data_IF_669210531640
#
_entry.id   IF_669210531640
#
_cell.length_a   1.000
_cell.length_b   1.000
_cell.length_c   1.000
_cell.angle_alpha   90.00
_cell.angle_beta   90.00
_cell.angle_gamma   90.00
#
_symmetry.space_group_name_H-M   'P 1'
#
loop_
_entity.id
_entity.type
_entity.pdbx_description
1 polymer ?
#
# COMPACT_ATOMS: atom_id res chain seq x y z
N UNK A 1 24.90 -23.73 -9.92
CA UNK A 1 24.32 -23.04 -10.59
C UNK A 1 25.48 -22.02 -10.98
N UNK A 2 24.67 -21.35 -12.42
CA UNK A 2 25.77 -20.83 -13.38
C UNK A 2 25.85 -19.30 -13.27
N UNK A 3 26.67 -19.04 -12.59
CA UNK A 3 26.63 -16.88 -12.19
C UNK A 3 26.96 -16.65 -13.63
N UNK A 4 25.60 -15.52 -13.63
CA UNK A 4 25.77 -14.29 -14.80
C UNK A 4 26.59 -12.56 -13.96
N UNK A 5 27.44 -12.47 -15.35
CA UNK A 5 28.21 -11.25 -14.80
C UNK A 5 28.00 -10.15 -15.56
N UNK A 6 27.67 -9.28 -16.02
CA UNK A 6 27.13 -8.25 -16.84
C UNK A 6 28.82 -7.47 -16.78
N UNK A 7 29.43 -6.92 -17.51
CA UNK A 7 30.97 -5.68 -17.43
C UNK A 7 30.63 -4.46 -18.63
N UNK A 8 30.29 -3.81 -17.70
CA UNK A 8 30.30 -2.77 -18.20
C UNK A 8 31.77 -1.48 -17.89
N UNK A 9 32.03 -0.79 -18.97
CA UNK A 9 33.03 0.23 -18.73
C UNK A 9 32.80 1.32 -18.44
N UNK A 10 32.86 2.21 -17.59
CA UNK A 10 32.51 3.69 -17.86
C UNK A 10 33.82 4.60 -18.63
N UNK A 11 33.13 5.10 -19.93
CA UNK A 11 33.81 5.81 -19.92
C UNK A 11 34.44 6.89 -19.76
N UNK A 12 34.04 7.40 -18.56
CA UNK A 12 34.37 9.06 -17.92
C UNK A 12 35.66 8.44 -16.75
N UNK A 13 34.85 7.59 -16.00
CA UNK A 13 35.94 7.00 -14.91
C UNK A 13 37.07 5.79 -15.45
N UNK A 14 36.99 5.36 -16.26
CA UNK A 14 37.97 3.94 -17.10
C UNK A 14 37.88 3.17 -15.91
N UNK A 15 36.65 2.62 -15.20
CA UNK A 15 36.42 1.86 -14.05
C UNK A 15 35.81 0.60 -14.42
N UNK A 16 36.18 -0.55 -14.69
CA UNK A 16 35.98 -1.78 -14.82
C UNK A 16 34.63 -1.79 -13.90
N UNK A 17 33.86 -2.12 -14.07
CA UNK A 17 32.23 -2.67 -12.64
C UNK A 17 31.98 -3.76 -12.93
N UNK A 18 32.13 -5.14 -12.26
CA UNK A 18 31.54 -6.22 -12.37
C UNK A 18 29.84 -6.16 -11.18
N UNK A 19 28.93 -6.63 -11.88
CA UNK A 19 27.56 -6.62 -11.13
C UNK A 19 27.51 -8.04 -11.07
N UNK A 20 27.33 -9.02 -9.94
CA UNK A 20 26.74 -10.33 -9.87
C UNK A 20 24.87 -9.84 -9.72
N UNK A 21 24.58 -10.71 -10.63
CA UNK A 21 22.96 -10.51 -10.93
C UNK A 21 22.34 -11.57 -9.50
N UNK A 22 23.15 -12.40 -9.52
CA UNK A 22 21.84 -13.75 -8.49
C UNK A 22 22.10 -13.17 -6.78
N UNK A 23 22.77 -12.28 -6.50
CA UNK A 23 22.62 -11.48 -5.37
C UNK A 23 21.78 -9.71 -4.90
N UNK A 24 20.83 -9.52 -5.72
CA UNK A 24 20.89 -7.82 -5.83
C UNK A 24 19.02 -8.23 -4.79
N UNK A 25 18.98 -7.73 -3.89
CA UNK A 25 17.75 -7.55 -2.73
C UNK A 25 17.32 -5.98 -3.63
N UNK A 26 16.30 -6.33 -4.17
CA UNK A 26 15.13 -5.62 -5.36
C UNK A 26 13.73 -5.74 -4.67
N UNK A 27 13.23 -5.13 -5.52
CA UNK A 27 11.68 -4.64 -5.16
C UNK A 27 10.95 -5.51 -5.96
N UNK A 28 10.23 -6.91 -6.15
CA UNK A 28 9.24 -7.43 -6.94
C UNK A 28 7.92 -6.41 -7.30
N UNK A 29 7.77 -6.28 -8.41
CA UNK A 29 6.40 -6.12 -9.19
C UNK A 29 6.16 -6.82 -10.59
N UNK A 30 4.84 -6.99 -10.11
CA UNK A 30 3.96 -8.03 -10.89
C UNK A 30 3.57 -6.82 -12.12
N UNK A 31 3.77 -6.86 -13.63
CA UNK A 31 3.46 -5.72 -14.47
C UNK A 31 2.11 -5.85 -14.53
N UNK A 32 1.25 -5.11 -14.94
CA UNK A 32 -0.39 -5.21 -16.05
C UNK A 32 -0.13 -5.54 -17.30
N UNK A 33 -0.06 -6.57 -17.40
CA UNK A 33 -0.14 -6.54 -19.04
C UNK A 33 -1.22 -6.75 -19.58
N UNK A 34 -1.77 -5.60 -20.53
CA UNK A 34 -3.11 -4.69 -20.25
C UNK A 34 -3.71 -5.07 -21.98
N UNK A 35 -2.00 -5.17 -22.51
CA UNK A 35 -2.25 -5.32 -23.82
C UNK A 35 -2.06 -6.69 -24.73
N UNK A 36 -3.18 -7.36 -25.20
CA UNK A 36 -2.72 -8.91 -25.98
C UNK A 36 -2.72 -8.47 -27.16
N UNK A 37 -1.52 -7.81 -27.72
CA UNK A 37 -1.38 -7.80 -29.11
C UNK A 37 0.01 -8.74 -29.18
N UNK A 38 0.24 -9.14 -30.27
CA UNK A 38 1.32 -10.46 -30.64
C UNK A 38 2.43 -9.98 -30.99
N UNK A 39 2.52 -8.45 -30.91
CA UNK A 39 4.30 -8.17 -30.91
C UNK A 39 4.67 -7.43 -29.51
N UNK A 40 3.58 -7.42 -28.45
CA UNK A 40 4.02 -7.00 -27.30
C UNK A 40 4.91 -7.89 -26.42
N UNK A 41 5.94 -7.76 -25.56
CA UNK A 41 6.62 -8.44 -24.24
C UNK A 41 5.79 -8.13 -23.32
N UNK A 42 5.40 -9.45 -22.89
CA UNK A 42 4.55 -9.65 -21.95
C UNK A 42 5.62 -10.34 -20.65
N UNK A 43 5.90 -9.49 -19.98
CA UNK A 43 6.36 -9.61 -18.68
C UNK A 43 5.84 -9.89 -17.61
N UNK A 44 6.04 -11.26 -16.72
CA UNK A 44 5.33 -11.76 -16.04
C UNK A 44 5.67 -11.37 -14.52
N UNK A 45 6.83 -11.21 -14.19
CA UNK A 45 7.38 -10.60 -13.25
C UNK A 45 8.72 -9.61 -13.50
N UNK A 46 9.29 -8.68 -12.49
CA UNK A 46 9.94 -7.48 -13.09
C UNK A 46 10.64 -7.58 -11.42
N UNK A 47 11.66 -7.10 -11.27
CA UNK A 47 12.44 -7.09 -9.42
C UNK A 47 12.84 -5.14 -10.12
N UNK A 48 12.96 -4.64 -9.20
CA UNK A 48 13.40 -2.87 -9.48
C UNK A 48 15.02 -2.87 -8.41
N UNK A 49 15.75 -2.72 -8.97
CA UNK A 49 17.04 -2.48 -8.03
C UNK A 49 17.59 -1.22 -7.54
N UNK A 50 16.80 -0.32 -8.25
CA UNK A 50 17.51 1.11 -8.02
C UNK A 50 16.47 1.59 -6.92
N UNK A 51 17.93 1.79 -5.51
CA UNK A 51 17.04 2.71 -4.22
C UNK A 51 15.59 3.62 -4.37
N UNK A 52 16.80 4.59 -5.44
CA UNK A 52 15.56 5.71 -5.52
C UNK A 52 14.32 5.90 -6.03
N UNK A 53 14.20 4.98 -7.09
CA UNK A 53 12.86 4.06 -7.80
C UNK A 53 12.36 3.20 -6.87
N UNK A 54 12.45 2.39 -6.33
CA UNK A 54 11.60 1.55 -5.00
C UNK A 54 11.04 3.05 -4.00
N UNK A 55 11.85 3.22 -3.65
CA UNK A 55 11.41 4.66 -2.78
C UNK A 55 10.04 5.45 -3.23
N UNK A 56 10.13 6.02 -4.71
CA UNK A 56 9.96 6.79 -5.20
C UNK A 56 8.02 5.87 -5.81
N UNK A 57 8.05 5.09 -6.11
CA UNK A 57 7.21 3.87 -5.87
C UNK A 57 6.47 3.52 -5.26
N UNK A 58 7.00 3.20 -3.96
CA UNK A 58 6.31 3.12 -2.65
C UNK A 58 5.86 3.88 -1.93
N UNK A 59 6.46 4.97 -2.15
CA UNK A 59 5.82 6.06 -1.77
C UNK A 59 4.24 6.53 -2.49
N UNK A 60 4.47 6.95 -4.26
CA UNK A 60 3.57 6.43 -4.67
C UNK A 60 1.95 5.76 -4.59
N UNK A 61 2.57 4.32 -4.23
CA UNK A 61 1.82 3.52 -3.63
C UNK A 61 0.66 3.64 -2.35
N UNK A 62 1.37 3.77 -1.58
CA UNK A 62 1.46 4.79 -0.33
C UNK A 62 0.60 5.55 -0.06
N UNK A 63 0.81 6.56 -0.66
CA UNK A 63 -0.32 8.10 -1.18
C UNK A 63 -1.51 7.43 -1.76
N UNK A 64 -1.44 6.65 -2.62
CA UNK A 64 -2.84 6.65 -3.33
C UNK A 64 -3.54 5.43 -2.53
N UNK A 65 -3.11 4.65 -1.79
CA UNK A 65 -3.65 3.45 -1.06
C UNK A 65 -4.64 4.63 0.03
N UNK A 66 -3.73 5.16 0.74
CA UNK A 66 -4.39 6.50 2.08
C UNK A 66 -5.63 6.92 1.18
N UNK A 67 -5.07 7.76 -0.28
CA UNK A 67 -6.03 8.65 -0.93
C UNK A 67 -7.96 7.41 -1.06
N UNK A 68 -7.73 6.37 -1.18
CA UNK A 68 -8.67 5.46 -1.34
C UNK A 68 -9.36 5.13 0.19
N UNK A 69 -8.33 4.63 1.56
CA UNK A 69 -9.08 4.92 2.31
C UNK A 69 -9.63 6.11 2.86
N UNK A 70 -9.25 7.43 2.68
CA UNK A 70 -10.36 8.52 3.01
C UNK A 70 -11.31 8.85 2.39
N UNK A 71 -10.88 8.42 0.96
CA UNK A 71 -12.43 8.95 0.13
C UNK A 71 -13.51 7.53 0.71
N UNK A 72 -13.17 6.54 1.19
CA UNK A 72 -13.49 5.25 1.58
C UNK A 72 -14.46 6.17 3.39
N UNK A 73 -14.04 6.43 3.96
CA UNK A 73 -14.31 6.83 5.20
C UNK A 73 -15.23 7.86 4.84
N UNK A 74 -14.82 8.79 3.92
CA UNK A 74 -15.75 9.98 3.88
C UNK A 74 -17.15 9.55 2.87
N UNK A 75 -17.06 8.70 2.11
CA UNK A 75 -18.65 8.07 1.83
C UNK A 75 -19.07 7.39 3.29
N UNK A 76 -18.60 6.65 4.31
CA UNK A 76 -19.51 6.28 4.65
C UNK A 76 -19.90 7.13 6.38
N UNK A 77 -19.55 8.59 6.32
CA UNK A 77 -19.61 9.96 6.84
C UNK A 77 -20.81 10.44 6.16
N UNK A 78 -20.97 10.46 5.04
CA UNK A 78 -21.91 11.24 3.75
C UNK A 78 -22.80 10.07 3.86
N UNK A 79 -22.97 9.03 4.01
CA UNK A 79 -24.16 8.51 3.63
C UNK A 79 -25.18 8.08 4.97
N UNK A 80 -25.57 8.51 5.34
CA UNK A 80 -26.71 8.24 6.52
C UNK A 80 -27.23 6.57 6.83
N UNK A 81 -27.57 6.08 5.44
CA UNK A 81 -27.89 4.33 5.06
C UNK A 81 -26.68 3.77 5.73
N UNK A 82 -25.46 4.09 5.88
CA UNK A 82 -24.02 3.58 6.34
C UNK A 82 -24.39 2.51 7.16
N UNK A 83 -24.38 0.89 7.01
CA UNK A 83 -24.38 0.05 7.99
C UNK A 83 -23.35 -0.20 8.17
N UNK A 84 -23.06 -1.05 9.24
CA UNK A 84 -22.40 -1.25 9.98
C UNK A 84 -21.33 -2.13 9.56
N UNK A 85 -21.49 -2.88 8.49
CA UNK A 85 -20.90 -3.70 7.19
C UNK A 85 -19.55 -2.69 6.70
N UNK A 86 -20.28 -1.65 6.14
CA UNK A 86 -19.28 -1.13 5.61
C UNK A 86 -17.86 -0.27 6.78
N UNK A 87 -18.25 0.28 7.81
CA UNK A 87 -17.30 0.85 8.66
C UNK A 87 -16.47 -0.47 9.10
N UNK A 88 -16.85 -1.98 9.24
CA UNK A 88 -15.77 -2.78 9.44
C UNK A 88 -15.11 -3.20 8.08
N UNK A 89 -15.45 -2.94 6.77
CA UNK A 89 -14.29 -2.99 5.89
C UNK A 89 -13.64 -1.84 6.18
N UNK A 90 -13.72 -0.65 6.21
CA UNK A 90 -13.10 0.26 6.30
C UNK A 90 -11.78 -0.22 7.78
N UNK A 91 -12.32 -0.48 8.43
CA UNK A 91 -11.02 -1.21 9.56
C UNK A 91 -10.50 -2.20 9.07
N UNK A 92 -10.85 -2.81 8.16
CA UNK A 92 -10.03 -3.98 7.91
C UNK A 92 -8.98 -3.65 6.58
N UNK A 93 -9.14 -2.39 5.55
CA UNK A 93 -8.20 -1.85 4.86
C UNK A 93 -7.29 -0.83 5.45
N UNK A 94 -7.56 -0.40 6.86
CA UNK A 94 -6.53 0.44 7.32
C UNK A 94 -5.83 -1.12 8.10
N UNK A 95 -6.02 -1.67 8.64
CA UNK A 95 -5.76 -3.12 9.16
C UNK A 95 -4.40 -3.37 7.95
N UNK A 96 -4.86 -3.87 7.14
CA UNK A 96 -4.32 -4.79 5.23
C UNK A 96 -3.22 -3.35 5.35
N UNK A 97 -3.40 -2.20 5.28
CA UNK A 97 -2.37 -1.35 5.07
C UNK A 97 -1.38 -1.44 6.17
N UNK A 98 -1.98 -1.32 7.38
CA UNK A 98 -0.98 -1.11 8.36
C UNK A 98 0.35 -2.40 8.61
N UNK A 99 -0.26 -3.90 7.92
CA UNK A 99 0.46 -4.69 7.71
C UNK A 99 1.60 -4.79 6.35
N UNK A 100 0.78 -4.10 5.44
CA UNK A 100 2.02 -4.04 4.34
C UNK A 100 2.94 -2.71 4.21
N UNK A 101 2.84 -1.98 5.43
CA UNK A 101 3.86 -1.01 5.69
C UNK A 101 4.89 -1.60 6.23
N UNK A 102 3.92 -2.11 7.14
CA UNK A 102 5.36 -2.81 8.48
C UNK A 102 5.68 -4.25 7.53
N UNK A 103 5.84 -5.31 6.88
CA UNK A 103 6.15 -6.28 6.16
C UNK A 103 6.94 -6.01 4.96
N UNK A 104 6.17 -5.35 3.85
CA UNK A 104 7.17 -5.00 2.84
C UNK A 104 7.28 -3.35 2.90
N UNK A 105 7.28 -2.43 2.76
CA UNK A 105 7.11 -1.00 2.59
C UNK A 105 8.31 -0.05 3.27
N UNK A 106 8.09 -0.89 4.91
CA UNK A 106 9.42 -0.63 5.81
C UNK A 106 10.65 0.03 5.56
N UNK A 107 11.28 -1.47 4.61
CA UNK A 107 13.13 -0.96 4.26
C UNK A 107 13.31 -0.36 3.58
N UNK A 108 11.74 0.14 2.53
CA UNK A 108 12.16 1.28 1.29
C UNK A 108 12.13 2.32 1.88
N UNK A 109 11.54 2.72 3.17
CA UNK A 109 10.71 3.66 3.15
C UNK A 109 11.51 4.61 4.61
N UNK A 110 12.17 6.15 4.66
CA UNK A 110 12.92 6.37 5.82
C UNK A 110 11.94 6.67 6.94
N UNK A 111 12.63 6.55 8.25
CA UNK A 111 11.79 6.09 9.67
C UNK A 111 10.85 7.18 9.45
N UNK A 112 10.96 8.30 9.37
CA UNK A 112 10.53 9.78 9.44
C UNK A 112 9.11 9.67 8.93
N UNK A 113 9.12 9.15 7.68
CA UNK A 113 7.96 8.80 7.04
C UNK A 113 6.97 7.77 7.00
N UNK A 114 7.40 6.98 7.48
CA UNK A 114 6.93 5.48 7.71
C UNK A 114 6.60 5.65 9.52
N UNK A 115 7.26 6.18 10.29
CA UNK A 115 6.30 6.85 11.61
C UNK A 115 4.93 7.54 11.22
N UNK A 116 5.28 8.72 10.39
CA UNK A 116 4.45 9.67 10.34
C UNK A 116 3.36 9.20 9.50
N UNK A 117 3.06 8.06 8.27
CA UNK A 117 2.01 7.80 8.04
C UNK A 117 1.36 6.10 8.56
N UNK A 118 2.03 5.80 9.74
CA UNK A 118 0.97 4.84 10.54
C UNK A 118 0.58 5.90 11.86
N UNK A 119 0.98 6.97 12.18
CA UNK A 119 0.04 7.97 12.93
C UNK A 119 -0.99 8.15 12.22
N UNK A 120 -1.17 8.56 10.93
CA UNK A 120 -2.00 9.29 10.06
C UNK A 120 -3.36 7.97 10.28
N UNK A 121 -2.67 6.34 9.66
CA UNK A 121 -3.62 5.53 9.89
C UNK A 121 -4.24 5.24 11.32
N UNK A 122 -3.52 5.54 12.55
CA UNK A 122 -4.37 5.78 13.47
C UNK A 122 -4.81 6.55 14.15
N UNK A 123 -5.24 7.89 13.81
CA UNK A 123 -5.86 8.64 13.57
C UNK A 123 -7.58 8.24 12.64
N UNK A 124 -6.79 8.06 11.85
CA UNK A 124 -8.01 6.96 10.83
C UNK A 124 -8.87 6.23 11.50
N UNK A 125 -7.94 5.16 12.01
CA UNK A 125 -8.53 3.89 12.64
C UNK A 125 -9.76 4.34 14.05
N UNK A 126 -8.83 5.34 14.66
CA UNK A 126 -9.69 5.58 15.71
C UNK A 126 -10.78 6.41 15.63
N UNK A 127 -11.34 6.92 14.49
CA UNK A 127 -12.27 8.19 13.98
C UNK A 127 -13.51 6.98 13.41
N UNK A 128 -12.87 6.29 12.89
CA UNK A 128 -13.92 4.73 12.05
C UNK A 128 -14.33 4.15 13.35
N UNK A 129 -13.48 3.56 14.17
CA UNK A 129 -13.84 3.44 15.69
C UNK A 129 -15.17 3.90 16.24
N UNK A 130 -14.90 5.38 16.19
CA UNK A 130 -15.96 6.11 17.34
C UNK A 130 -17.04 6.04 16.40
N UNK A 131 -16.80 6.24 15.04
CA UNK A 131 -18.19 6.17 14.50
C UNK A 131 -19.08 5.11 14.69
N UNK A 132 -18.20 3.52 14.87
CA UNK A 132 -19.02 1.91 14.96
C UNK A 132 -19.61 2.28 16.19
N UNK A 133 -19.14 3.30 17.13
CA UNK A 133 -19.52 2.85 18.89
C UNK A 133 -21.32 3.76 18.41
N UNK A 134 -20.76 5.17 17.92
CA UNK A 134 -22.23 6.22 17.69
C UNK A 134 -23.20 5.17 16.92
N UNK A 135 -23.22 4.27 15.69
CA UNK A 135 -23.74 3.82 15.00
C UNK A 135 -25.09 2.51 16.14
N UNK A 136 -23.90 1.88 16.70
CA UNK A 136 -24.37 0.90 17.43
C UNK A 136 -24.98 0.96 18.69
N UNK A 137 -24.78 2.44 18.84
CA UNK A 137 -25.71 3.10 20.05
C UNK A 137 -27.32 3.53 19.57
N UNK A 138 -26.98 4.07 18.57
CA UNK A 138 -28.47 4.54 18.06
C UNK A 138 -29.56 3.43 17.74
N UNK A 139 -28.56 2.24 16.76
CA UNK A 139 -29.59 1.02 16.81
C UNK A 139 -30.25 0.51 18.05
N UNK A 140 -29.61 0.78 19.06
CA UNK A 140 -29.92 0.02 20.45
C UNK A 140 -31.25 0.92 21.07
N UNK A 141 -31.12 2.13 21.06
CA UNK A 141 -31.90 3.23 20.96
C UNK A 141 -33.54 3.34 20.43
N UNK A 142 -32.81 2.41 18.80
CA UNK A 142 -34.82 2.63 18.01
C UNK A 142 -35.17 0.85 18.59
N UNK A 143 -34.12 0.08 18.70
CA UNK A 143 -34.34 -1.53 18.95
C UNK A 143 -36.01 -1.03 20.12
N UNK A 144 -35.04 -0.25 21.71
CA UNK A 144 -35.79 -0.14 22.78
C UNK A 144 -37.05 0.78 22.38
N UNK A 145 -37.61 1.23 21.00
CA UNK A 145 -38.54 2.52 20.98
C UNK A 145 -39.45 1.97 20.20
N UNK A 146 -38.96 0.61 19.72
CA UNK A 146 -40.18 -0.11 18.93
C UNK A 146 -40.72 -1.45 19.69
N UNK A 147 -40.48 -2.14 21.18
CA UNK A 147 -40.81 -2.48 21.79
C UNK A 147 -41.80 -2.17 23.02
N UNK A 148 -42.29 -1.11 22.67
CA UNK A 148 -43.56 -0.48 23.94
C UNK A 148 -44.49 0.02 23.02
#
# INVERSE_FOLDING_TARGET
MTKRFVVTKDEITQTITYKEYDNFKGYDVKPKNKLSKEDIINVDEMVIINPSLIEKLISKKCKKTLERILKFISFIYDDDETGEESVELALNEIAKFKELLDTKYKEYMKEKEYKLMIKKLEILENEVKLRKLYLNSKENREKKSKGR
#
